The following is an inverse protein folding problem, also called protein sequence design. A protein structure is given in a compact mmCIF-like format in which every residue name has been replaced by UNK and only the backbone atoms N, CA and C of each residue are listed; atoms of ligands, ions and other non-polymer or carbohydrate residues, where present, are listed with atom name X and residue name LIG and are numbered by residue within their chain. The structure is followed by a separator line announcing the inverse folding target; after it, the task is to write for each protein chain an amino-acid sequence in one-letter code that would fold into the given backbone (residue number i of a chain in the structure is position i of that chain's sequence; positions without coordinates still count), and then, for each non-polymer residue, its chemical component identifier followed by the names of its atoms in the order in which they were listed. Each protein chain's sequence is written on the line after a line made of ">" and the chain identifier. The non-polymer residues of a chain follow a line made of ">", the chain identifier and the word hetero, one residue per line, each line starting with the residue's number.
data_IF_265560135248
#
_entry.id   IF_265560135248
#
_cell.length_a   1.000
_cell.length_b   1.000
_cell.length_c   1.000
_cell.angle_alpha   90.00
_cell.angle_beta   90.00
_cell.angle_gamma   90.00
#
_symmetry.space_group_name_H-M   'P 1'
#
loop_
_entity.id
_entity.type
_entity.pdbx_description
1 polymer ?
#
# COMPACT_ATOMS: atom_id res chain seq x y z
N UNK A 1 30.74 -9.29 62.48
CA UNK A 1 31.30 -9.24 61.04
C UNK A 1 30.04 -9.12 60.27
N UNK A 2 29.37 -8.28 59.71
CA UNK A 2 28.68 -8.54 58.64
C UNK A 2 28.96 -7.62 57.34
N UNK A 3 29.65 -8.06 56.32
CA UNK A 3 29.99 -7.20 55.32
C UNK A 3 28.30 -6.94 54.42
N UNK A 4 27.70 -5.92 54.46
CA UNK A 4 26.81 -5.90 53.42
C UNK A 4 26.97 -5.41 51.85
N UNK A 5 27.01 -6.24 50.89
CA UNK A 5 26.80 -5.81 49.59
C UNK A 5 26.17 -4.83 49.03
N UNK A 6 26.37 -3.75 48.44
CA UNK A 6 25.27 -2.58 48.46
C UNK A 6 25.17 -2.68 46.68
N UNK A 7 24.36 -3.24 46.17
CA UNK A 7 23.80 -3.44 44.11
C UNK A 7 23.79 -2.14 44.28
N UNK A 8 24.42 -1.31 43.11
CA UNK A 8 24.79 -0.26 42.23
C UNK A 8 23.81 -0.96 41.24
N UNK A 9 22.75 0.16 40.76
CA UNK A 9 21.68 -0.02 39.97
C UNK A 9 22.48 0.78 38.81
N UNK A 10 22.84 -0.26 37.61
CA UNK A 10 23.08 1.17 36.63
C UNK A 10 21.91 1.37 35.08
N UNK A 11 21.62 2.51 35.61
CA UNK A 11 20.03 2.73 34.50
C UNK A 11 21.34 2.85 33.57
N UNK A 12 20.81 2.01 32.31
CA UNK A 12 21.67 2.65 30.85
C UNK A 12 20.27 3.19 30.40
N UNK A 13 20.77 4.61 30.16
CA UNK A 13 20.61 5.57 29.30
C UNK A 13 20.24 5.40 28.12
N UNK A 14 19.50 4.79 27.62
CA UNK A 14 19.61 4.80 25.47
C UNK A 14 19.26 5.72 25.06
N UNK A 15 20.23 6.69 24.34
CA UNK A 15 20.49 7.67 23.85
C UNK A 15 19.86 6.93 22.43
N UNK A 16 18.52 7.40 21.75
CA UNK A 16 17.81 7.05 20.67
C UNK A 16 18.44 8.11 20.02
N UNK A 17 19.55 8.10 19.19
CA UNK A 17 20.68 8.78 18.40
C UNK A 17 19.52 8.65 16.91
N UNK A 18 18.79 9.65 16.70
CA UNK A 18 18.33 10.19 15.35
C UNK A 18 19.31 9.66 14.23
N UNK A 19 19.00 8.74 13.26
CA UNK A 19 19.86 8.59 12.36
C UNK A 19 19.39 9.75 11.09
N UNK A 20 19.75 10.66 10.64
CA UNK A 20 19.74 11.25 9.25
C UNK A 20 19.20 10.98 8.33
N UNK A 21 18.08 10.67 7.68
CA UNK A 21 17.35 10.33 6.58
C UNK A 21 18.58 10.71 5.49
N UNK A 22 19.39 9.58 5.18
CA UNK A 22 19.99 9.98 4.05
C UNK A 22 19.71 9.72 3.18
N UNK A 23 19.51 11.18 2.33
CA UNK A 23 18.39 11.22 1.24
C UNK A 23 20.01 10.35 0.08
N UNK A 24 19.87 9.67 -0.64
CA UNK A 24 21.09 9.26 -1.37
C UNK A 24 21.28 10.17 -2.73
N UNK A 25 21.98 11.20 -3.25
CA UNK A 25 21.62 12.01 -4.15
C UNK A 25 21.76 11.03 -5.73
N UNK A 26 20.88 10.84 -6.25
CA UNK A 26 20.89 9.95 -7.64
C UNK A 26 21.78 11.42 -8.35
N UNK A 27 22.86 11.37 -8.58
CA UNK A 27 23.28 12.29 -9.98
C UNK A 27 22.49 14.21 -9.96
N UNK A 28 23.26 14.47 -10.37
CA UNK A 28 22.99 16.18 -11.26
C UNK A 28 21.97 16.25 -11.81
N UNK A 29 20.57 15.61 -11.63
CA UNK A 29 19.63 16.07 -11.81
C UNK A 29 18.80 17.27 -11.04
N UNK A 30 18.23 18.62 -12.10
CA UNK A 30 17.35 19.21 -11.30
C UNK A 30 16.44 19.03 -10.08
N UNK A 31 16.47 19.71 -8.68
CA UNK A 31 15.36 19.07 -8.06
C UNK A 31 14.17 19.83 -8.53
N UNK A 32 13.81 18.71 -8.91
CA UNK A 32 12.12 19.15 -9.20
C UNK A 32 11.17 18.65 -8.26
N UNK A 33 9.98 19.94 -7.70
CA UNK A 33 9.12 19.18 -7.28
C UNK A 33 7.61 19.14 -7.53
N UNK A 34 7.00 18.06 -7.59
CA UNK A 34 5.94 17.92 -8.11
C UNK A 34 4.57 18.31 -7.08
N UNK A 35 3.69 19.51 -7.70
CA UNK A 35 2.55 19.62 -6.98
C UNK A 35 1.73 19.27 -7.42
N UNK A 36 0.21 18.83 -7.34
CA UNK A 36 -1.35 18.71 -8.33
C UNK A 36 -1.68 19.94 -7.75
N UNK A 37 -2.88 20.30 -8.59
CA UNK A 37 -3.70 20.75 -9.36
C UNK A 37 -5.12 20.32 -8.99
N UNK A 38 -5.97 20.15 -8.41
CA UNK A 38 -7.32 19.73 -8.09
C UNK A 38 -8.29 20.84 -8.18
N UNK A 39 -9.43 20.55 -9.40
CA UNK A 39 -10.65 20.94 -9.31
C UNK A 39 -11.95 21.04 -8.82
N UNK A 40 -11.31 19.77 -7.74
CA UNK A 40 -12.50 19.57 -7.07
C UNK A 40 -13.18 19.85 -5.82
N UNK A 41 -14.39 20.24 -5.11
CA UNK A 41 -13.97 21.11 -3.59
C UNK A 41 -13.59 19.93 -2.88
N UNK A 42 -12.72 20.36 -1.66
CA UNK A 42 -12.49 19.24 -0.53
C UNK A 42 -13.60 18.18 -0.26
N UNK A 43 -13.50 17.17 0.00
CA UNK A 43 -14.58 16.04 0.48
C UNK A 43 -15.18 16.65 2.04
N UNK A 44 -13.91 16.81 3.51
CA UNK A 44 -14.34 17.61 4.57
C UNK A 44 -13.45 18.44 4.56
N UNK A 45 -14.28 19.15 5.59
CA UNK A 45 -13.61 20.67 6.10
C UNK A 45 -12.31 20.10 6.70
N UNK A 46 -11.21 20.65 6.67
CA UNK A 46 -10.06 21.22 7.63
C UNK A 46 -9.52 21.98 8.84
N UNK A 47 -9.42 22.24 9.64
CA UNK A 47 -8.89 22.77 10.97
C UNK A 47 -8.22 23.46 10.83
N UNK A 48 -6.96 23.16 10.26
CA UNK A 48 -5.98 23.41 10.14
C UNK A 48 -4.84 23.68 8.45
N UNK A 49 -3.99 24.16 8.25
CA UNK A 49 -3.37 24.07 6.94
C UNK A 49 -2.73 23.22 6.55
N UNK A 50 -2.02 22.63 8.05
CA UNK A 50 -1.17 21.34 8.14
C UNK A 50 -1.89 20.07 7.11
N UNK A 51 -1.36 19.41 6.42
CA UNK A 51 -1.77 18.25 5.29
C UNK A 51 -0.83 17.34 5.39
N UNK A 52 -1.12 16.46 5.14
CA UNK A 52 -0.30 14.53 4.77
C UNK A 52 -0.88 14.06 4.09
N UNK A 53 -0.12 14.19 2.62
CA UNK A 53 -0.25 13.30 1.89
C UNK A 53 -0.06 11.98 1.75
N UNK A 54 -0.55 10.71 1.60
CA UNK A 54 -0.78 9.34 1.19
C UNK A 54 -0.88 9.25 -0.06
N UNK A 55 -0.01 8.59 -1.10
CA UNK A 55 -0.26 8.01 -2.01
C UNK A 55 -0.40 6.17 -2.12
N UNK A 56 -1.60 6.32 -3.15
CA UNK A 56 -1.68 4.18 -2.97
C UNK A 56 -1.51 4.04 -4.35
N UNK A 57 -0.40 2.83 -4.50
CA UNK A 57 -0.58 2.02 -6.12
C UNK A 57 -1.18 0.71 -5.61
N UNK A 58 -1.52 0.10 -6.61
CA UNK A 58 -2.01 -1.26 -6.98
C UNK A 58 -0.73 -2.49 -6.63
N UNK A 59 -1.55 -3.38 -7.18
CA UNK A 59 -0.91 -4.88 -7.23
C UNK A 59 0.35 -4.70 -7.97
N UNK A 60 1.63 -5.02 -7.25
CA UNK A 60 2.89 -4.78 -7.63
C UNK A 60 2.28 -6.88 -7.83
N UNK A 61 2.91 -7.27 -9.05
CA UNK A 61 2.09 -8.37 -9.55
C UNK A 61 2.80 -8.75 -10.63
N UNK A 62 4.71 -9.27 -10.17
CA UNK A 62 5.73 -9.46 -11.17
C UNK A 62 5.70 -11.26 -12.16
N UNK A 63 4.78 -10.79 -13.24
CA UNK A 63 5.13 -11.77 -14.21
C UNK A 63 6.09 -12.19 -14.20
N UNK A 64 6.98 -13.26 -15.06
CA UNK A 64 8.40 -13.59 -15.42
C UNK A 64 9.04 -12.46 -16.31
N UNK A 65 8.32 -11.87 -17.12
CA UNK A 65 9.48 -10.70 -17.75
C UNK A 65 9.74 -9.90 -17.18
N UNK A 66 8.60 -9.39 -15.84
CA UNK A 66 9.11 -8.37 -15.52
C UNK A 66 9.78 -8.94 -14.18
N UNK A 67 10.33 -10.38 -13.80
CA UNK A 67 11.19 -10.29 -12.73
C UNK A 67 12.38 -10.34 -13.33
N UNK A 68 12.49 -10.83 -14.65
CA UNK A 68 13.67 -11.16 -15.29
C UNK A 68 14.14 -10.01 -15.84
N UNK A 69 13.30 -8.68 -16.06
CA UNK A 69 13.63 -7.27 -16.30
C UNK A 69 14.39 -6.43 -15.22
N UNK A 70 13.77 -6.79 -14.40
CA UNK A 70 14.21 -6.20 -12.62
C UNK A 70 15.61 -6.98 -12.41
N UNK A 71 15.55 -8.07 -11.74
CA UNK A 71 16.56 -8.67 -11.64
C UNK A 71 18.06 -8.50 -12.60
N UNK A 72 18.02 -7.80 -13.82
CA UNK A 72 18.99 -7.38 -14.71
C UNK A 72 19.28 -6.11 -14.38
N UNK A 73 17.90 -4.93 -14.71
CA UNK A 73 18.07 -3.76 -14.85
C UNK A 73 17.67 -2.90 -13.45
N UNK A 74 17.55 -3.78 -12.15
CA UNK A 74 16.65 -2.97 -11.26
C UNK A 74 15.55 -3.10 -11.33
N UNK A 75 14.09 -3.33 -10.68
CA UNK A 75 12.73 -3.15 -10.62
C UNK A 75 12.33 -1.44 -10.59
N UNK A 76 13.00 -0.91 -10.18
CA UNK A 76 13.26 0.73 -10.32
C UNK A 76 12.73 0.94 -12.25
N UNK A 77 13.44 0.56 -12.86
CA UNK A 77 13.67 0.13 -14.67
C UNK A 77 11.52 0.06 -14.88
N UNK A 78 11.50 -0.67 -13.92
CA UNK A 78 9.58 -1.30 -14.45
C UNK A 78 8.60 0.10 -14.44
N UNK A 79 8.95 1.27 -13.42
CA UNK A 79 8.17 2.20 -12.73
C UNK A 79 8.64 3.46 -12.49
N UNK A 80 10.33 3.92 -13.18
CA UNK A 80 10.72 4.81 -12.62
C UNK A 80 10.23 6.36 -13.06
N UNK A 81 9.10 6.22 -14.32
CA UNK A 81 8.19 7.12 -14.11
C UNK A 81 7.22 7.42 -12.99
N UNK A 82 7.00 6.96 -11.86
CA UNK A 82 6.29 7.15 -10.99
C UNK A 82 6.99 7.62 -9.48
N UNK A 83 8.23 6.80 -9.74
CA UNK A 83 8.97 7.87 -8.72
C UNK A 83 8.56 8.50 -8.25
N UNK A 84 8.74 9.63 -8.89
CA UNK A 84 8.72 11.25 -8.24
C UNK A 84 6.81 11.36 -7.70
N UNK A 85 6.63 10.53 -7.70
CA UNK A 85 4.70 10.49 -7.35
C UNK A 85 4.60 9.44 -5.98
N UNK A 86 5.33 8.99 -5.79
CA UNK A 86 6.03 7.86 -4.58
C UNK A 86 6.97 8.53 -3.56
N UNK A 87 7.30 9.44 -4.11
CA UNK A 87 8.66 10.01 -3.03
C UNK A 87 8.27 11.46 -2.63
N UNK A 88 7.17 12.24 -3.21
CA UNK A 88 7.21 13.32 -2.97
C UNK A 88 5.53 13.29 -1.56
N UNK A 89 4.98 11.69 -1.64
CA UNK A 89 4.35 11.75 -0.54
C UNK A 89 4.37 11.49 0.86
N UNK A 90 3.56 11.88 1.70
CA UNK A 90 4.34 11.32 3.64
C UNK A 90 4.51 10.22 3.69
N UNK A 91 3.23 9.24 3.52
CA UNK A 91 3.44 7.77 2.92
C UNK A 91 2.85 7.21 1.92
N UNK A 92 3.87 6.67 0.93
CA UNK A 92 3.44 5.95 -0.35
C UNK A 92 3.00 4.60 0.09
N UNK A 93 1.90 3.10 -0.71
CA UNK A 93 1.33 2.28 -0.14
C UNK A 93 1.51 1.91 -1.60
N UNK A 94 1.97 0.44 -1.05
CA UNK A 94 1.92 -0.74 -2.49
C UNK A 94 1.48 -2.21 -2.03
N UNK A 95 0.33 -2.42 -2.67
CA UNK A 95 0.21 -3.83 -2.58
C UNK A 95 1.27 -5.11 -3.07
N UNK A 96 1.77 -5.94 -2.06
CA UNK A 96 3.20 -6.83 -2.46
C UNK A 96 2.48 -7.98 -2.98
N UNK A 97 1.80 -8.33 -3.90
CA UNK A 97 1.25 -9.27 -4.32
C UNK A 97 1.92 -10.74 -4.38
N UNK A 98 2.24 -11.36 -3.59
CA UNK A 98 3.52 -12.77 -3.66
C UNK A 98 4.63 -12.37 -2.62
N UNK A 99 4.36 -13.88 -2.33
CA UNK A 99 5.84 -13.69 -1.16
C UNK A 99 7.29 -13.15 -1.65
N UNK A 100 8.07 -12.88 -0.46
CA UNK A 100 9.59 -12.83 -1.09
C UNK A 100 10.09 -13.31 0.43
N UNK A 101 9.93 -14.53 -0.43
CA UNK A 101 10.64 -16.05 0.35
C UNK A 101 12.02 -16.71 -0.47
N UNK A 102 13.34 -16.09 0.21
CA UNK A 102 14.75 -16.69 -0.03
C UNK A 102 14.63 -18.21 0.43
N UNK A 103 15.32 -18.87 -1.00
CA UNK A 103 15.36 -20.53 -0.81
C UNK A 103 14.16 -21.10 -1.13
N UNK A 104 12.72 -20.83 -0.90
CA UNK A 104 11.67 -21.49 -0.73
C UNK A 104 11.39 -21.85 -2.16
N UNK A 105 10.97 -23.08 -2.62
CA UNK A 105 10.39 -23.58 -3.75
C UNK A 105 8.82 -23.39 -3.54
N UNK A 106 8.08 -23.69 -4.53
CA UNK A 106 6.54 -24.24 -5.08
C UNK A 106 6.38 -25.65 -3.81
N UNK A 107 7.03 -26.17 -3.20
CA UNK A 107 6.35 -27.46 -3.07
C UNK A 107 6.80 -26.72 -1.19
N UNK A 108 7.48 -25.59 -0.68
CA UNK A 108 7.35 -25.25 0.39
C UNK A 108 9.26 -25.29 1.07
N UNK A 109 9.92 -26.45 0.06
CA UNK A 109 11.16 -26.56 1.10
C UNK A 109 12.43 -25.73 1.03
N UNK A 110 13.02 -25.53 1.80
CA UNK A 110 14.61 -24.87 1.57
C UNK A 110 14.86 -25.70 1.04
N UNK A 111 15.90 -24.59 -0.23
CA UNK A 111 16.96 -25.08 -0.84
C UNK A 111 17.94 -23.46 -0.77
N UNK A 112 19.00 -23.81 -1.36
CA UNK A 112 20.14 -22.64 -1.34
C UNK A 112 19.46 -21.32 -2.59
N UNK A 113 19.60 -20.30 -2.00
CA UNK A 113 19.32 -19.23 -3.06
C UNK A 113 19.73 -19.38 -4.02
N UNK A 114 19.53 -19.03 -5.43
CA UNK A 114 19.69 -18.65 -6.54
C UNK A 114 20.31 -17.15 -6.73
N UNK A 115 20.14 -16.38 -5.89
CA UNK A 115 20.67 -14.94 -6.19
C UNK A 115 19.26 -14.65 -6.82
N UNK A 116 19.40 -13.40 -7.74
CA UNK A 116 18.49 -12.32 -8.56
C UNK A 116 18.45 -12.79 -9.82
N UNK A 117 17.96 -13.55 -10.22
CA UNK A 117 17.43 -14.43 -11.43
C UNK A 117 15.84 -15.19 -11.30
N UNK A 118 15.23 -15.54 -12.15
CA UNK A 118 14.32 -15.81 -12.42
C UNK A 118 14.96 -17.43 -12.91
N UNK A 119 14.45 -18.55 -12.07
CA UNK A 119 14.88 -19.60 -11.93
C UNK A 119 13.88 -21.19 -12.37
N UNK A 120 12.29 -20.00 -11.93
CA UNK A 120 11.33 -21.65 -12.00
C UNK A 120 11.20 -22.47 -11.07
N UNK A 121 12.12 -22.28 -10.08
CA UNK A 121 11.87 -23.11 -9.02
C UNK A 121 12.13 -22.24 -7.40
N UNK A 122 13.03 -21.49 -7.10
CA UNK A 122 12.67 -20.53 -5.86
C UNK A 122 12.21 -19.44 -6.43
N UNK A 123 12.23 -18.84 -7.33
CA UNK A 123 11.49 -17.24 -8.02
C UNK A 123 11.05 -17.58 -8.91
N UNK A 124 9.40 -17.79 -8.72
CA UNK A 124 8.15 -17.99 -9.98
C UNK A 124 7.81 -16.63 -10.06
N UNK A 125 6.75 -17.16 -11.12
CA UNK A 125 5.57 -16.65 -11.84
C UNK A 125 4.48 -17.73 -11.58
N UNK A 126 2.85 -16.99 -12.24
CA UNK A 126 1.44 -17.69 -11.82
C UNK A 126 2.48 -18.73 -12.71
N UNK A 127 1.20 -19.62 -11.64
CA UNK A 127 0.30 -19.38 -10.80
C UNK A 127 0.83 -19.39 -9.32
N UNK A 128 1.69 -19.80 -8.66
CA UNK A 128 2.17 -19.16 -7.45
C UNK A 128 3.58 -18.45 -7.70
N UNK A 129 3.48 -17.05 -7.73
CA UNK A 129 4.40 -16.16 -7.08
C UNK A 129 5.48 -16.48 -6.09
N UNK A 130 6.98 -16.20 -6.40
CA UNK A 130 7.90 -15.75 -5.18
C UNK A 130 8.57 -14.69 -5.66
N UNK A 131 9.24 -13.68 -4.59
CA UNK A 131 10.47 -12.59 -5.51
C UNK A 131 11.44 -12.74 -4.77
N UNK A 132 12.21 -12.03 -5.40
CA UNK A 132 13.98 -12.43 -4.77
C UNK A 132 14.17 -10.30 -3.43
N UNK A 133 14.43 -10.77 -2.94
CA UNK A 133 14.47 -9.38 -1.57
C UNK A 133 15.23 -8.13 -2.54
N UNK A 134 15.85 -8.21 -3.85
CA UNK A 134 15.78 -6.75 -4.69
C UNK A 134 14.43 -6.27 -4.55
N UNK A 135 13.50 -6.74 -4.98
CA UNK A 135 12.43 -6.17 -5.32
C UNK A 135 12.00 -4.94 -3.99
N UNK A 136 12.19 -5.47 -2.66
CA UNK A 136 11.90 -4.68 -1.76
C UNK A 136 12.68 -3.80 -1.74
N UNK A 137 14.39 -3.62 -1.66
CA UNK A 137 14.92 -2.89 -1.70
C UNK A 137 14.50 -1.61 -2.51
N UNK A 138 14.21 -1.59 -4.03
CA UNK A 138 13.72 -1.26 -5.23
C UNK A 138 12.59 -0.29 -4.77
N UNK A 139 11.61 -0.48 -4.14
CA UNK A 139 10.30 -0.14 -3.50
C UNK A 139 11.00 0.66 -2.53
N UNK A 140 11.46 0.21 -1.53
CA UNK A 140 12.38 1.56 -0.63
C UNK A 140 12.55 2.67 -1.36
N UNK A 141 13.88 2.17 -2.23
CA UNK A 141 14.52 3.52 -2.99
C UNK A 141 13.30 4.28 -3.83
N UNK A 142 12.55 3.44 -4.23
CA UNK A 142 11.26 4.08 -5.27
C UNK A 142 10.21 5.04 -4.05
N UNK A 143 10.59 5.14 -2.97
CA UNK A 143 9.66 5.96 -1.66
C UNK A 143 8.35 5.12 -1.25
N UNK A 144 8.39 3.76 -1.38
CA UNK A 144 7.15 3.14 -0.70
C UNK A 144 7.89 3.06 0.59
N UNK A 145 6.89 2.83 1.52
CA UNK A 145 7.20 2.83 3.48
C UNK A 145 6.55 1.88 3.42
N UNK A 146 5.25 1.58 3.27
CA UNK A 146 3.99 0.37 3.70
C UNK A 146 3.92 -0.16 2.52
N UNK A 147 3.85 -1.87 2.91
CA UNK A 147 3.16 -2.79 1.81
C UNK A 147 2.15 -3.19 2.18
N UNK A 148 0.50 -3.72 1.45
CA UNK A 148 0.26 -4.57 2.13
C UNK A 148 0.71 -6.22 1.78
N UNK A 149 0.19 -7.35 2.50
CA UNK A 149 0.74 -8.49 2.29
C UNK A 149 -0.07 -9.46 2.38
N UNK A 150 -1.44 -8.81 3.15
CA UNK A 150 -2.45 -9.73 2.85
C UNK A 150 -3.22 -9.44 1.41
N UNK A 151 -3.15 -10.50 0.71
CA UNK A 151 -3.76 -11.49 -0.45
C UNK A 151 -3.75 -12.26 -0.94
N UNK A 152 -4.53 -12.52 -2.25
CA UNK A 152 -4.47 -14.40 -2.38
C UNK A 152 -3.37 -14.93 -2.59
N UNK A 153 -2.03 -14.19 -2.91
CA UNK A 153 -0.74 -15.09 -3.11
C UNK A 153 -0.07 -14.90 -2.10
N UNK A 154 -0.33 -14.57 -0.26
CA UNK A 154 0.10 -13.77 0.70
C UNK A 154 1.03 -15.66 1.41
N UNK A 155 0.07 -16.74 0.73
CA UNK A 155 0.81 -18.46 1.00
C UNK A 155 1.43 -19.19 0.00
N UNK A 156 1.98 -18.64 -1.37
CA UNK A 156 2.16 -19.01 -2.73
C UNK A 156 3.21 -19.62 -2.29
N UNK A 157 3.80 -19.59 -0.82
CA UNK A 157 5.07 -20.28 -0.56
C UNK A 157 4.85 -20.77 0.98
N UNK A 158 3.59 -21.37 1.50
CA UNK A 158 2.87 -21.79 2.47
C UNK A 158 3.14 -20.83 3.92
N UNK A 159 3.10 -21.29 4.99
CA UNK A 159 3.35 -20.85 6.36
C UNK A 159 5.02 -20.15 6.34
N UNK A 160 5.70 -20.88 5.76
CA UNK A 160 7.36 -20.22 6.09
C UNK A 160 7.71 -19.29 4.78
N UNK A 161 7.02 -18.99 3.72
CA UNK A 161 6.86 -18.18 2.96
C UNK A 161 6.61 -16.99 3.43
N UNK A 162 5.23 -16.64 4.21
CA UNK A 162 4.98 -15.46 5.24
C UNK A 162 6.24 -15.21 6.29
N UNK A 163 6.66 -16.01 6.75
CA UNK A 163 7.54 -15.95 7.63
C UNK A 163 8.94 -15.01 7.34
N UNK A 164 9.39 -16.08 5.82
CA UNK A 164 10.49 -15.27 5.14
C UNK A 164 10.19 -14.24 4.57
N UNK A 165 8.91 -13.82 3.84
CA UNK A 165 8.52 -12.57 3.29
C UNK A 165 8.09 -11.47 4.71
N UNK A 166 8.03 -11.68 5.85
CA UNK A 166 8.36 -10.60 7.10
C UNK A 166 9.63 -10.94 7.23
N UNK A 167 10.51 -11.95 7.25
CA UNK A 167 12.21 -11.40 7.99
C UNK A 167 12.91 -10.47 6.50
N UNK A 168 12.33 -10.95 5.81
CA UNK A 168 12.66 -9.81 4.06
C UNK A 168 12.50 -8.08 4.01
N UNK A 169 11.17 -8.36 4.52
CA UNK A 169 10.58 -7.39 4.91
C UNK A 169 11.22 -5.67 6.01
N UNK A 170 11.55 -6.95 7.01
CA UNK A 170 12.01 -6.19 7.97
C UNK A 170 13.68 -6.07 8.03
N UNK A 171 14.25 -6.63 6.97
CA UNK A 171 15.72 -6.26 6.88
C UNK A 171 15.96 -5.18 5.34
N UNK A 172 14.87 -5.25 4.91
CA UNK A 172 14.79 -3.95 3.52
C UNK A 172 14.00 -2.75 4.56
N UNK A 173 13.81 -2.86 5.79
CA UNK A 173 13.04 -1.33 6.78
C UNK A 173 12.24 -0.88 5.85
N UNK A 174 11.27 -1.93 5.22
CA UNK A 174 9.67 -1.45 4.76
C UNK A 174 8.60 -1.75 5.52
N UNK A 175 7.62 -1.10 5.98
CA UNK A 175 6.67 -1.11 7.05
C UNK A 175 5.66 -2.20 5.93
N UNK A 176 4.99 -3.05 7.20
CA UNK A 176 4.13 -4.24 5.98
C UNK A 176 2.77 -4.13 7.18
N UNK A 177 1.61 -4.89 6.59
CA UNK A 177 0.40 -5.08 7.72
C UNK A 177 -0.60 -5.80 6.24
N UNK A 178 -1.15 -6.90 7.51
CA UNK A 178 -2.00 -8.18 7.02
C UNK A 178 -1.52 -9.47 6.70
N UNK A 179 -0.04 -9.83 7.01
CA UNK A 179 0.44 -10.96 8.08
C UNK A 179 1.18 -11.21 9.02
N UNK A 180 1.09 -12.27 9.50
CA UNK A 180 1.90 -12.46 10.99
C UNK A 180 3.08 -13.47 10.77
N UNK A 181 3.96 -13.28 11.34
CA UNK A 181 4.94 -14.68 11.77
C UNK A 181 3.99 -15.73 12.42
N UNK A 182 4.88 -17.23 11.85
CA UNK A 182 4.11 -18.03 13.04
C UNK A 182 4.01 -17.87 13.88
N UNK A 183 2.47 -18.28 14.79
CA UNK A 183 2.79 -18.39 16.53
C UNK A 183 2.89 -16.89 17.16
N UNK A 184 3.41 -16.00 16.24
CA UNK A 184 2.97 -14.40 16.98
C UNK A 184 1.33 -14.62 17.07
N UNK A 185 1.11 -13.37 18.28
CA UNK A 185 -0.47 -12.72 18.47
C UNK A 185 -0.85 -11.95 17.64
N UNK A 186 -1.66 -12.59 16.93
CA UNK A 186 -3.04 -12.19 16.29
C UNK A 186 -3.17 -10.77 16.22
N UNK A 187 -1.70 -9.68 15.72
CA UNK A 187 -2.25 -8.48 15.35
C UNK A 187 -1.36 -8.02 14.11
N UNK A 188 -2.68 -7.52 13.33
CA UNK A 188 -2.37 -7.20 11.72
C UNK A 188 -2.05 -5.63 11.47
N UNK A 189 -2.02 -5.00 12.57
CA UNK A 189 -1.81 -3.52 12.38
C UNK A 189 -0.49 -3.12 12.67
N UNK A 190 -0.36 -2.06 11.31
CA UNK A 190 0.65 -1.27 11.69
C UNK A 190 0.82 0.16 11.74
N UNK A 191 1.07 0.79 12.81
CA UNK A 191 1.20 1.99 13.38
C UNK A 191 2.27 3.04 12.68
N UNK A 192 2.12 3.96 11.81
CA UNK A 192 2.84 4.89 11.01
C UNK A 192 2.97 6.35 12.32
N UNK A 193 4.26 6.72 12.57
CA UNK A 193 4.24 8.01 13.40
C UNK A 193 3.91 8.78 12.23
N UNK A 194 3.46 10.23 12.08
CA UNK A 194 3.15 11.19 10.86
C UNK A 194 2.92 12.47 11.81
N UNK A 195 3.36 13.55 10.96
CA UNK A 195 2.84 14.62 11.26
C UNK A 195 1.36 15.42 11.77
N UNK A 196 0.50 14.66 11.81
CA UNK A 196 -0.64 14.67 12.14
C UNK A 196 -1.32 13.76 13.20
N UNK A 197 -0.49 13.08 13.49
CA UNK A 197 -0.44 12.25 14.35
C UNK A 197 -0.49 11.16 13.95
N UNK A 198 -0.84 9.25 14.80
CA UNK A 198 0.36 8.24 14.25
C UNK A 198 -0.85 7.65 13.64
N UNK A 199 -1.05 6.75 11.97
CA UNK A 199 -1.81 6.66 11.38
C UNK A 199 -1.65 4.91 11.23
N UNK A 200 -2.74 4.40 11.93
CA UNK A 200 -2.83 3.01 11.49
C UNK A 200 -3.51 2.03 10.60
N UNK A 201 -2.80 1.23 9.62
CA UNK A 201 -2.90 0.75 8.61
C UNK A 201 -3.25 -0.95 9.18
N UNK A 202 -4.13 -1.06 8.68
CA UNK A 202 -4.57 -3.00 8.51
C UNK A 202 -5.35 -3.21 6.98
N UNK A 203 -4.56 -4.76 7.19
CA UNK A 203 -4.88 -5.06 5.39
C UNK A 203 -5.44 -6.98 6.02
N UNK A 204 -6.54 -7.14 4.70
CA UNK A 204 -7.34 -8.23 4.74
C UNK A 204 -6.98 -8.42 3.25
N UNK A 205 -7.42 -9.68 3.19
CA UNK A 205 -7.65 -10.32 1.72
C UNK A 205 -8.97 -11.18 2.00
N UNK A 206 -9.60 -11.51 0.60
CA UNK A 206 -11.05 -12.40 0.38
C UNK A 206 -10.47 -14.10 0.42
N UNK A 207 -9.08 -14.31 0.41
CA UNK A 207 -8.68 -15.13 -0.37
C UNK A 207 -6.87 -15.69 -0.29
N UNK A 208 -6.50 -17.27 0.08
CA UNK A 208 -5.70 -17.41 -0.47
C UNK A 208 -5.25 -18.29 -1.36
N UNK A 209 -5.90 -18.30 -2.20
CA UNK A 209 -6.23 -19.37 -3.54
C UNK A 209 -6.23 -20.70 -3.34
N UNK A 210 -7.09 -21.13 -1.73
CA UNK A 210 -7.55 -22.71 -1.36
C UNK A 210 -6.19 -22.87 -0.67
N UNK A 211 -5.47 -22.43 -0.23
CA UNK A 211 -4.07 -22.67 0.40
C UNK A 211 -4.37 -22.37 1.94
N UNK A 212 -4.36 -23.34 2.92
CA UNK A 212 -4.90 -23.16 4.12
C UNK A 212 -4.10 -22.54 5.00
N UNK A 213 -4.64 -21.91 5.00
CA UNK A 213 -3.55 -21.06 6.41
C UNK A 213 -3.89 -21.72 7.82
N UNK A 214 -2.96 -23.04 8.14
CA UNK A 214 -2.18 -23.64 9.18
C UNK A 214 -2.43 -22.82 10.52
N UNK A 215 -2.13 -21.54 9.98
CA UNK A 215 -1.11 -21.32 11.46
C UNK A 215 -1.88 -19.18 11.15
N UNK A 216 -2.68 -19.12 10.73
CA UNK A 216 -3.84 -18.28 10.82
C UNK A 216 -2.80 -16.78 11.00
N UNK A 217 -1.82 -16.93 9.81
CA UNK A 217 -0.81 -15.82 9.68
C UNK A 217 -1.54 -14.58 8.75
N UNK A 218 -2.53 -14.81 7.91
CA UNK A 218 -3.57 -13.95 7.12
C UNK A 218 -4.79 -13.26 7.72
N UNK A 219 -4.86 -12.11 7.77
CA UNK A 219 -6.07 -11.55 8.10
C UNK A 219 -7.29 -11.58 7.08
N UNK A 220 -8.45 -12.64 7.05
CA UNK A 220 -9.16 -12.86 6.16
C UNK A 220 -10.19 -11.58 5.79
N UNK A 221 -10.90 -10.84 4.95
CA UNK A 221 -12.08 -9.74 4.77
C UNK A 221 -13.12 -10.29 5.04
N UNK A 222 -13.50 -11.34 5.18
CA UNK A 222 -15.01 -12.27 5.05
C UNK A 222 -14.95 -13.02 6.00
N UNK A 223 -14.00 -14.30 5.87
CA UNK A 223 -13.84 -15.07 7.47
C UNK A 223 -13.63 -14.51 8.61
N UNK A 224 -12.85 -13.55 8.60
CA UNK A 224 -12.49 -12.65 9.99
C UNK A 224 -13.40 -11.40 10.36
N UNK A 225 -13.95 -11.28 9.04
CA UNK A 225 -15.03 -9.75 9.45
C UNK A 225 -15.11 -9.30 10.84
N UNK A 226 -15.41 -9.73 11.87
CA UNK A 226 -15.93 -9.37 13.23
C UNK A 226 -14.63 -9.00 14.07
N UNK A 227 -13.47 -9.71 13.55
CA UNK A 227 -12.27 -9.67 14.19
C UNK A 227 -11.71 -7.76 13.67
N UNK A 228 -11.48 -8.43 12.45
CA UNK A 228 -11.33 -7.00 11.34
C UNK A 228 -12.33 -5.62 11.82
N UNK A 229 -13.19 -5.39 11.74
CA UNK A 229 -14.49 -4.35 12.65
C UNK A 229 -14.37 -4.17 13.66
N UNK A 230 -14.01 -5.12 14.41
CA UNK A 230 -13.07 -4.62 16.18
C UNK A 230 -12.13 -4.45 16.60
N UNK A 231 -11.09 -4.69 15.41
CA UNK A 231 -9.75 -3.86 15.89
C UNK A 231 -10.05 -2.21 15.33
N UNK A 232 -11.22 -2.12 13.97
CA UNK A 232 -11.20 -1.13 12.95
C UNK A 232 -11.72 0.11 14.33
N UNK A 233 -12.69 -0.49 15.35
CA UNK A 233 -13.17 0.14 16.06
C UNK A 233 -12.53 0.50 17.72
N UNK A 234 -11.55 -0.22 18.11
CA UNK A 234 -10.53 -0.44 18.86
C UNK A 234 -9.78 0.88 18.86
N UNK A 235 -9.03 0.47 17.44
CA UNK A 235 -8.25 1.59 16.83
C UNK A 235 -8.91 3.10 16.34
N UNK A 236 -9.91 3.15 16.34
CA UNK A 236 -11.21 4.44 16.63
C UNK A 236 -11.27 4.72 17.48
N UNK A 237 -11.57 4.07 18.63
CA UNK A 237 -11.50 4.54 19.81
C UNK A 237 -10.02 4.91 21.42
N UNK A 238 -8.86 4.95 20.21
CA UNK A 238 -7.69 4.78 21.12
C UNK A 238 -7.54 6.46 20.76
N UNK A 239 -6.87 7.10 21.89
CA UNK A 239 -6.79 8.67 21.45
C UNK A 239 -5.39 8.66 20.51
N UNK A 240 -4.51 7.94 21.03
CA UNK A 240 -3.28 8.09 20.09
C UNK A 240 -3.85 7.84 18.84
N UNK A 241 -4.06 7.25 18.10
CA UNK A 241 -4.81 6.72 16.54
C UNK A 241 -4.84 7.86 16.13
N UNK A 242 -4.54 8.61 15.15
CA UNK A 242 -5.16 9.94 14.48
C UNK A 242 -5.97 9.44 13.34
N UNK A 243 -5.60 8.28 12.66
CA UNK A 243 -6.18 8.01 11.53
C UNK A 243 -6.24 6.44 11.32
N UNK A 244 -7.33 5.80 10.46
CA UNK A 244 -7.26 4.28 10.14
C UNK A 244 -7.11 4.31 8.44
N UNK A 245 -6.30 3.31 8.33
CA UNK A 245 -6.27 3.25 6.47
C UNK A 245 -6.39 1.43 6.79
N UNK A 246 -7.81 0.73 5.97
CA UNK A 246 -7.48 -0.04 5.57
C UNK A 246 -7.46 -0.62 4.29
N UNK A 247 -6.92 -1.00 3.54
CA UNK A 247 -6.30 -2.00 2.29
C UNK A 247 -6.80 -3.37 2.52
N UNK A 248 -7.49 -3.55 1.39
CA UNK A 248 -8.21 -4.99 1.24
C UNK A 248 -8.26 -5.26 0.06
N UNK A 249 -7.30 -6.54 0.22
CA UNK A 249 -7.68 -7.51 -1.17
C UNK A 249 -8.97 -8.20 -1.69
N UNK A 250 -10.00 -7.88 -2.49
CA UNK A 250 -11.01 -8.77 -2.28
C UNK A 250 -11.71 -8.35 -4.02
N UNK A 251 -12.57 -9.12 -3.95
CA UNK A 251 -13.56 -8.60 -5.33
C UNK A 251 -13.02 -9.76 -6.40
N UNK A 252 -13.83 -9.37 -7.38
CA UNK A 252 -13.71 -10.79 -8.72
C UNK A 252 -12.37 -10.00 -9.73
N UNK A 253 -11.42 -11.41 -10.10
CA UNK A 253 -10.82 -10.39 -11.28
C UNK A 253 -11.22 -9.84 -12.63
N UNK A 254 -11.32 -8.94 -12.91
CA UNK A 254 -11.57 -7.93 -14.20
C UNK A 254 -12.99 -7.65 -14.10
N UNK A 255 -13.47 -7.84 -12.94
CA UNK A 255 -14.65 -6.64 -13.07
C UNK A 255 -14.46 -5.37 -12.40
N UNK A 256 -15.48 -4.58 -13.55
CA UNK A 256 -15.41 -3.03 -13.68
C UNK A 256 -16.04 -2.58 -12.62
N UNK A 257 -17.18 -3.58 -11.78
CA UNK A 257 -17.51 -2.74 -10.36
C UNK A 257 -17.90 -3.94 -9.45
N UNK A 258 -17.43 -2.78 -8.04
CA UNK A 258 -17.16 -4.08 -6.97
C UNK A 258 -18.82 -4.61 -6.63
N UNK A 259 -18.85 -6.03 -6.14
CA UNK A 259 -19.94 -6.54 -5.97
C UNK A 259 -20.78 -5.97 -4.57
N UNK A 260 -22.07 -6.74 -4.14
CA UNK A 260 -22.51 -6.06 -2.81
C UNK A 260 -22.01 -6.22 -1.77
N UNK A 261 -21.01 -7.25 -1.61
CA UNK A 261 -20.36 -8.01 -0.95
C UNK A 261 -19.46 -6.99 -0.20
N UNK A 262 -18.53 -6.15 -1.32
CA UNK A 262 -17.81 -5.20 -1.08
C UNK A 262 -17.73 -4.19 -0.60
N UNK A 263 -19.15 -3.77 -1.12
CA UNK A 263 -20.05 -1.88 -1.07
C UNK A 263 -20.16 -2.47 0.65
N UNK A 264 -20.92 -3.56 1.00
CA UNK A 264 -21.69 -3.59 2.42
C UNK A 264 -20.47 -3.56 3.20
N UNK A 265 -19.15 -4.54 3.06
CA UNK A 265 -17.93 -4.70 3.79
C UNK A 265 -17.29 -2.95 4.09
N UNK A 266 -17.02 -1.90 2.90
CA UNK A 266 -16.96 -0.73 2.82
C UNK A 266 -17.11 -0.23 3.66
N UNK A 267 -18.98 -0.05 3.54
CA UNK A 267 -19.60 0.71 4.67
C UNK A 267 -19.55 0.29 5.94
N UNK A 268 -19.66 -0.95 6.71
CA UNK A 268 -19.25 -1.22 7.55
C UNK A 268 -18.12 -0.98 8.14
N UNK A 269 -16.62 -0.91 7.52
CA UNK A 269 -15.58 -0.38 7.61
C UNK A 269 -15.48 1.40 8.14
N UNK A 270 -16.13 1.71 7.12
CA UNK A 270 -16.53 3.35 7.16
C UNK A 270 -17.08 3.63 8.54
N UNK A 271 -17.91 3.28 9.00
CA UNK A 271 -18.98 2.82 10.34
C UNK A 271 -18.45 2.79 11.14
N UNK A 272 -17.24 1.85 11.05
CA UNK A 272 -16.56 1.49 12.47
C UNK A 272 -15.56 2.34 12.65
N UNK A 273 -15.21 3.14 11.76
CA UNK A 273 -14.02 4.34 12.04
C UNK A 273 -12.73 4.24 11.11
N UNK A 274 -12.86 3.34 9.66
CA UNK A 274 -11.81 3.33 8.78
C UNK A 274 -11.98 5.25 7.91
N UNK A 275 -10.60 6.13 8.36
CA UNK A 275 -10.25 7.32 7.41
C UNK A 275 -10.48 7.15 5.75
N UNK A 276 -9.99 5.77 5.60
CA UNK A 276 -10.30 5.43 4.40
C UNK A 276 -9.99 4.12 4.16
N UNK A 277 -10.60 3.51 2.80
CA UNK A 277 -10.47 1.85 2.59
C UNK A 277 -9.81 2.35 0.98
N UNK A 278 -8.65 1.31 0.29
CA UNK A 278 -8.68 1.26 -0.24
C UNK A 278 -7.82 -0.01 -1.01
N UNK A 279 -8.55 -0.46 -2.09
CA UNK A 279 -9.12 -1.70 -3.09
C UNK A 279 -7.94 -2.58 -3.75
N UNK A 280 -7.85 -3.64 -3.93
CA UNK A 280 -6.75 -3.89 -4.64
C UNK A 280 -7.72 -5.30 -5.04
N UNK A 281 -6.91 -6.48 -6.00
CA UNK A 281 -7.05 -7.30 -6.73
C UNK A 281 -8.18 -8.00 -7.51
N UNK A 282 -8.92 -7.07 -8.46
CA UNK A 282 -9.45 -6.73 -9.09
C UNK A 282 -8.95 -6.57 -10.81
N UNK A 283 -7.43 -6.41 -10.43
CA UNK A 283 -6.44 -6.81 -11.91
C UNK A 283 -6.77 -5.17 -12.42
N UNK A 284 -8.37 -4.54 -12.67
CA UNK A 284 -8.65 -3.46 -12.93
C UNK A 284 -9.25 -2.53 -12.29
N UNK A 285 -9.25 -1.31 -12.94
CA UNK A 285 -9.83 0.07 -12.07
C UNK A 285 -11.24 0.25 -11.47
N UNK A 286 -11.67 0.09 -10.15
CA UNK A 286 -12.94 0.28 -10.04
C UNK A 286 -13.57 1.61 -9.50
N UNK A 287 -15.03 1.91 -9.63
CA UNK A 287 -15.22 3.16 -9.19
C UNK A 287 -15.28 3.48 -7.55
N UNK A 288 -14.95 4.89 -7.52
CA UNK A 288 -14.66 4.90 -5.64
C UNK A 288 -15.97 5.21 -5.15
N UNK A 289 -16.44 5.51 -4.01
CA UNK A 289 -17.69 5.37 -2.92
C UNK A 289 -17.07 6.61 -2.35
N UNK A 290 -18.17 7.55 -1.98
CA UNK A 290 -17.91 8.65 -0.83
C UNK A 290 -18.76 7.95 -0.13
N UNK A 291 -18.80 7.31 1.04
CA UNK A 291 -19.39 7.14 2.01
C UNK A 291 -19.20 8.14 3.40
N UNK A 292 -20.88 8.64 3.51
CA UNK A 292 -20.71 9.57 4.50
C UNK A 292 -21.19 8.99 5.73
N UNK A 293 -20.79 9.42 6.95
CA UNK A 293 -20.76 8.83 8.29
C UNK A 293 -20.74 10.31 9.32
N UNK A 294 -21.14 10.05 10.34
CA UNK A 294 -21.19 11.12 11.40
C UNK A 294 -19.63 11.69 11.97
N UNK A 295 -18.52 11.14 11.17
CA UNK A 295 -17.40 11.58 11.09
C UNK A 295 -16.82 12.00 9.77
N UNK A 296 -17.86 12.31 8.94
CA UNK A 296 -17.37 12.92 7.45
C UNK A 296 -17.78 12.40 6.56
N UNK A 297 -16.90 12.45 5.36
CA UNK A 297 -17.03 11.47 3.70
C UNK A 297 -15.67 10.24 3.90
N UNK A 298 -16.03 8.99 4.16
CA UNK A 298 -14.82 8.32 4.15
C UNK A 298 -15.01 8.01 2.78
N UNK A 299 -13.66 8.34 1.93
CA UNK A 299 -13.42 7.67 0.74
C UNK A 299 -12.87 6.37 0.73
N UNK A 300 -13.87 4.89 -0.20
CA UNK A 300 -13.37 3.92 -0.28
C UNK A 300 -12.90 3.79 -2.11
N UNK A 301 -12.04 3.76 -2.00
CA UNK A 301 -11.30 3.19 -3.82
C UNK A 301 -10.98 1.89 -3.49
N UNK A 302 -12.85 1.14 -4.69
CA UNK A 302 -12.90 -0.27 -4.75
C UNK A 302 -11.35 -0.88 -5.04
N UNK A 303 -10.86 -0.38 -6.32
CA UNK A 303 -9.37 -1.08 -6.62
C UNK A 303 -8.58 0.38 -7.54
N UNK A 304 -7.40 0.15 -6.92
CA UNK A 304 -6.30 0.54 -7.82
C UNK A 304 -6.04 -0.25 -8.83
N UNK A 305 -6.26 -1.25 -9.10
CA UNK A 305 -5.37 -2.04 -10.60
C UNK A 305 -4.26 -2.16 -10.29
N UNK A 306 -4.09 -2.68 -11.45
CA UNK A 306 -2.33 -3.15 -11.13
C UNK A 306 -1.20 -1.91 -10.85
N UNK A 307 -0.08 -1.90 -10.20
CA UNK A 307 0.49 -0.91 -9.89
C UNK A 307 2.01 -1.63 -11.41
N UNK A 308 2.22 -2.64 -11.35
CA UNK A 308 3.29 -3.23 -11.98
C UNK A 308 2.88 -4.69 -12.29
N UNK A 309 2.23 -4.92 -13.72
CA UNK A 309 2.16 -6.15 -14.12
C UNK A 309 2.08 -6.91 -15.57
N UNK A 310 2.51 -8.08 -15.66
CA UNK A 310 2.30 -8.86 -17.27
C UNK A 310 1.28 -9.01 -17.78
N UNK A 311 -0.19 -9.10 -17.44
CA UNK A 311 -0.89 -8.95 -17.99
C UNK A 311 -1.66 -8.28 -18.88
N UNK A 312 -2.45 -8.79 -20.25
CA UNK A 312 -2.94 -8.25 -21.19
C UNK A 312 -3.80 -7.03 -21.45
N UNK A 313 -4.28 -6.86 -22.29
CA UNK A 313 -4.97 -5.57 -22.65
C UNK A 313 -5.06 -4.44 -21.59
N UNK A 314 -5.78 -3.11 -22.10
CA UNK A 314 -5.56 -2.03 -22.01
C UNK A 314 -6.11 -1.52 -20.08
N UNK A 315 -7.74 -2.48 -19.93
CA UNK A 315 -7.45 -2.21 -18.39
C UNK A 315 -6.83 -2.88 -17.15
N UNK A 316 -5.89 -3.75 -17.59
CA UNK A 316 -4.97 -4.86 -16.73
C UNK A 316 -3.46 -4.27 -16.74
N UNK A 317 -3.63 -3.12 -17.93
CA UNK A 317 -2.43 -2.27 -18.04
C UNK A 317 -2.43 -0.99 -17.81
N UNK A 318 -3.83 -0.79 -17.28
CA UNK A 318 -3.50 0.63 -16.76
C UNK A 318 -3.88 0.89 -15.63
N UNK A 319 -2.91 1.86 -14.54
CA UNK A 319 -2.60 1.59 -13.25
C UNK A 319 -2.91 3.16 -12.74
N UNK A 320 -3.58 3.25 -11.55
CA UNK A 320 -3.87 4.21 -10.43
C UNK A 320 -3.20 4.67 -10.03
N UNK A 321 -2.42 5.97 -9.87
CA UNK A 321 -1.64 6.54 -8.78
C UNK A 321 -3.01 7.06 -8.05
N UNK A 322 -2.99 6.96 -6.52
CA UNK A 322 -4.25 7.32 -5.90
C UNK A 322 -3.67 8.18 -4.62
N UNK A 323 -3.94 9.35 -4.72
CA UNK A 323 -3.59 10.04 -3.87
C UNK A 323 -4.90 10.74 -2.50
N UNK A 324 -4.27 10.49 -1.49
CA UNK A 324 -5.45 11.12 -0.50
C UNK A 324 -4.64 12.01 0.22
N UNK A 325 -5.27 13.36 0.44
CA UNK A 325 -4.74 14.54 1.46
C UNK A 325 -5.74 14.47 2.49
N UNK A 326 -4.73 13.97 3.60
CA UNK A 326 -5.51 14.10 5.07
C UNK A 326 -5.17 15.47 5.65
N UNK A 327 -6.23 15.83 6.58
CA UNK A 327 -6.29 17.28 7.86
C UNK A 327 -6.55 16.85 8.79
N UNK A 328 -6.14 17.72 9.69
CA UNK A 328 -7.32 17.43 11.03
C UNK A 328 -8.79 18.16 11.00
N UNK A 329 -9.59 17.42 11.28
CA UNK A 329 -11.04 17.10 11.41
C UNK A 329 -11.32 19.03 12.34
N UNK A 330 -12.41 19.44 11.61
CA UNK A 330 -12.97 20.60 12.33
C UNK A 330 -14.13 20.28 13.47
N UNK A 331 -13.66 20.11 14.86
CA UNK A 331 -14.14 19.88 15.96
C UNK A 331 -15.47 20.82 15.72
N UNK A 332 -15.54 21.93 15.95
CA UNK A 332 -17.00 21.97 15.90
C UNK A 332 -17.88 21.64 15.15
N UNK A 333 -17.35 21.43 13.93
CA UNK A 333 -18.97 20.73 13.03
C UNK A 333 -19.27 19.22 13.08
N UNK A 334 -18.80 18.52 13.91
CA UNK A 334 -18.90 17.27 14.13
C UNK A 334 -19.20 16.34 15.34
N UNK A 335 -19.90 17.09 16.26
CA UNK A 335 -20.80 16.84 17.69
C UNK A 335 -19.40 16.07 18.70
N UNK A 336 -19.94 14.98 19.45
CA UNK A 336 -19.77 14.32 20.79
C UNK A 336 -18.26 13.65 20.03
N UNK A 337 -18.13 13.49 18.82
CA UNK A 337 -16.92 12.55 18.46
C UNK A 337 -15.87 12.80 18.12
N UNK A 338 -15.55 14.53 18.43
CA UNK A 338 -14.77 14.98 18.22
C UNK A 338 -13.67 15.10 19.35
N UNK A 339 -13.59 13.65 20.14
CA UNK A 339 -12.42 14.30 21.42
C UNK A 339 -11.49 13.52 21.05
N UNK A 340 -11.64 12.92 19.92
CA UNK A 340 -10.18 12.25 19.62
C UNK A 340 -8.98 13.19 18.37
N UNK A 341 -9.38 14.53 18.29
CA UNK A 341 -8.53 15.15 17.73
C UNK A 341 -8.15 14.05 16.11
N UNK A 342 -8.72 13.37 15.44
CA UNK A 342 -8.67 12.69 14.33
C UNK A 342 -8.46 13.37 12.79
N UNK A 343 -7.97 12.82 12.34
CA UNK A 343 -7.56 12.87 10.81
C UNK A 343 -9.22 13.08 9.64
N UNK A 344 -9.36 13.51 8.70
CA UNK A 344 -10.26 13.21 7.49
C UNK A 344 -9.69 13.34 6.52
N UNK A 345 -9.97 12.76 5.54
CA UNK A 345 -9.58 13.41 3.95
C UNK A 345 -10.26 13.92 3.56
N UNK A 346 -9.59 15.37 3.16
CA UNK A 346 -9.84 16.98 2.86
C UNK A 346 -9.80 16.27 1.66
N UNK A 347 -8.90 16.64 0.66
CA UNK A 347 -8.72 15.70 -0.73
C UNK A 347 -8.40 14.65 -0.93
N UNK A 348 -9.05 14.41 -2.08
CA UNK A 348 -8.77 12.82 -3.12
C UNK A 348 -8.45 13.34 -4.36
N UNK A 349 -7.93 12.00 -4.88
CA UNK A 349 -7.59 12.49 -6.14
C UNK A 349 -6.51 11.34 -7.27
N UNK A 350 -6.49 11.53 -8.57
CA UNK A 350 -5.58 10.27 -9.19
C UNK A 350 -5.07 10.59 -9.98
N UNK A 351 -3.81 9.95 -10.75
CA UNK A 351 -2.93 10.29 -11.82
C UNK A 351 -2.97 8.98 -12.27
N UNK A 352 -3.32 8.92 -14.19
CA UNK A 352 -3.44 7.50 -14.73
C UNK A 352 -1.65 7.37 -15.00
N UNK A 353 -1.45 6.21 -14.99
CA UNK A 353 -0.52 5.65 -15.78
C UNK A 353 -0.48 4.54 -16.56
N UNK A 354 0.03 3.81 -17.48
CA UNK A 354 0.15 2.38 -17.94
C UNK A 354 1.41 1.63 -18.26
N UNK A 355 1.12 0.38 -18.15
CA UNK A 355 2.13 -0.50 -18.33
C UNK A 355 2.83 -0.56 -20.01
N UNK A 356 3.66 -0.18 -20.37
CA UNK A 356 4.04 -0.44 -21.62
C UNK A 356 4.81 -1.52 -21.94
N UNK A 357 4.09 -2.14 -23.05
CA UNK A 357 4.94 -4.13 -23.37
C UNK A 357 5.79 -3.61 -24.36
N UNK A 358 6.53 -3.29 -24.92
CA UNK A 358 7.49 -3.57 -25.55
C UNK A 358 8.76 -4.09 -25.27
N UNK A 359 9.90 -4.30 -26.24
CA UNK A 359 10.96 -4.62 -25.91
C UNK A 359 11.39 -4.83 -24.45
N UNK A 360 11.61 -3.24 -23.57
CA UNK A 360 11.51 -3.03 -22.46
C UNK A 360 10.12 -2.53 -21.92
N UNK A 361 9.96 -3.25 -21.30
CA UNK A 361 8.51 -3.14 -20.30
C UNK A 361 8.80 -2.06 -18.90
N UNK A 362 7.78 -0.93 -18.76
CA UNK A 362 8.17 0.05 -18.10
C UNK A 362 6.55 1.09 -17.56
N UNK A 363 6.45 1.28 -17.05
CA UNK A 363 4.92 1.85 -16.54
C UNK A 363 5.19 3.44 -16.76
N UNK A 364 4.27 3.84 -17.98
CA UNK A 364 3.98 5.14 -18.29
C UNK A 364 3.16 5.99 -17.60
N UNK A 365 3.52 7.40 -16.81
CA UNK A 365 2.65 8.50 -16.30
C UNK A 365 1.93 8.96 -17.24
N UNK A 366 0.71 9.45 -17.51
CA UNK A 366 -0.03 10.24 -17.87
C UNK A 366 -0.24 11.64 -17.80
N UNK A 367 0.53 12.16 -17.53
CA UNK A 367 1.23 14.17 -17.04
C UNK A 367 0.81 14.83 -18.11
N UNK A 368 0.62 14.34 -19.15
CA UNK A 368 -0.31 15.07 -20.00
C UNK A 368 -1.02 14.51 -21.13
N UNK A 369 -2.43 14.06 -20.56
CA UNK A 369 -3.11 13.29 -21.73
C UNK A 369 -3.62 14.02 -22.76
N UNK A 370 -3.38 15.34 -22.94
CA UNK A 370 -3.64 15.39 -24.69
C UNK A 370 -2.35 15.17 -25.57
N UNK A 371 -1.32 15.03 -24.99
CA UNK A 371 -0.11 14.78 -25.78
C UNK A 371 0.44 13.76 -25.77
N UNK A 372 0.08 12.68 -24.95
CA UNK A 372 -0.11 10.75 -25.61
C UNK A 372 -1.30 9.98 -25.92
N UNK A 373 -1.61 9.89 -26.99
CA UNK A 373 -2.34 8.86 -27.10
C UNK A 373 -2.53 7.18 -26.43
N UNK A 374 -0.77 7.21 -26.38
CA UNK A 374 -0.90 5.62 -25.38
C UNK A 374 -1.30 5.84 -23.46
N UNK A 375 -1.06 7.15 -23.12
CA UNK A 375 -1.48 7.12 -21.61
C UNK A 375 -2.98 7.88 -21.68
N UNK A 376 -3.32 7.96 -22.70
CA UNK A 376 -4.81 8.93 -22.73
C UNK A 376 -5.87 7.67 -22.65
N UNK A 377 -5.76 6.89 -23.58
CA UNK A 377 -6.58 5.70 -23.25
C UNK A 377 -6.78 5.47 -21.55
N UNK A 378 -5.59 5.37 -21.44
CA UNK A 378 -6.04 4.96 -19.74
C UNK A 378 -6.58 5.93 -18.46
N UNK A 379 -5.93 7.00 -19.16
CA UNK A 379 -6.81 8.49 -18.62
C UNK A 379 -8.51 8.35 -18.74
N UNK A 380 -8.52 8.46 -19.93
CA UNK A 380 -9.95 8.61 -20.36
C UNK A 380 -10.80 6.91 -19.67
N UNK A 381 -10.11 6.31 -19.60
CA UNK A 381 -10.92 4.98 -19.06
C UNK A 381 -11.04 5.04 -17.44
N UNK A 382 -9.94 5.26 -16.58
CA UNK A 382 -9.96 6.02 -15.45
C UNK A 382 -11.01 7.35 -15.02
N UNK A 383 -11.07 8.47 -15.59
CA UNK A 383 -12.22 9.35 -16.06
C UNK A 383 -12.94 8.53 -15.83
N UNK A 384 -13.58 8.02 -17.04
CA UNK A 384 -14.87 7.56 -16.83
C UNK A 384 -15.95 6.48 -15.72
N UNK A 385 -14.42 5.58 -15.04
CA UNK A 385 -14.83 5.11 -13.66
C UNK A 385 -15.12 5.84 -12.61
N UNK A 386 -14.53 7.12 -12.47
CA UNK A 386 -14.06 7.76 -11.27
C UNK A 386 -13.92 9.21 -11.83
N UNK A 387 -14.86 9.92 -12.50
CA UNK A 387 -15.32 11.00 -12.74
C UNK A 387 -14.43 12.46 -11.96
N UNK A 388 -14.36 13.29 -12.34
CA UNK A 388 -13.92 14.70 -11.45
C UNK A 388 -12.57 14.18 -10.34
N UNK A 389 -12.27 13.10 -10.42
CA UNK A 389 -11.03 13.17 -9.19
C UNK A 389 -9.40 13.30 -9.62
N UNK A 390 -9.60 13.53 -11.20
CA UNK A 390 -8.28 13.59 -12.05
C UNK A 390 -7.69 15.02 -11.58
N UNK A 391 -6.20 14.51 -10.67
CA UNK A 391 -5.31 15.16 -10.45
C UNK A 391 -4.15 15.93 -11.63
N UNK A 392 -3.95 17.22 -11.95
CA UNK A 392 -2.94 17.47 -12.50
C UNK A 392 -1.55 17.85 -12.26
N UNK A 393 -0.74 16.66 -12.50
CA UNK A 393 0.65 16.70 -11.93
C UNK A 393 1.36 18.29 -12.56
N UNK A 394 2.05 18.88 -11.75
CA UNK A 394 3.04 20.30 -12.78
C UNK A 394 4.27 19.57 -11.70
N UNK A 395 5.40 19.77 -12.44
CA UNK A 395 7.00 19.24 -12.19
C UNK A 395 7.58 21.11 -12.24
N UNK A 396 7.93 21.72 -11.29
CA UNK A 396 8.86 22.80 -11.16
C UNK A 396 9.64 22.46 -10.48
N UNK A 397 10.69 22.51 -11.63
CA UNK A 397 12.13 22.29 -11.44
C UNK A 397 13.02 23.63 -11.67
N UNK A 398 14.08 23.43 -10.51
CA UNK A 398 15.17 24.29 -10.05
C UNK A 398 16.10 24.14 -10.99
#
# INVERSE_FOLDING_TARGET
>A
MGYGMRFLNLVLLVSFLSLPSCKREIGNEPECTLKYESSRAPLNYCSTTQRLSLTFVGDVLLHKQLQQQGYKQGFVSLWKEAVPFLQEADIAVANLEGPVAVGITRSGRQVDDPGPVFDDIVYTSYPMFNYHPSLLADLKVSGVDLVSTANNHSLDRFSIGADKTIEALKSAGLAYTGTIQKGAPRQFTTVLPTKLGPLAFISCTFSTNGIIDKHNQVLMCYDDKSELLNEVRKLGDDPKIAGIIVLAHWGVEYQYRPAAKEVALSNELAAAGATAVVGTHSHVIQPWNMVKTNRGVVPVIHSTGNFVSGQPSLPRQTSMIARLELCQNDKTKLGAWSKHGKVVVGEAGWTAARMQRTTTRTLKMALNPASSDYTKKSHDLIENLVPGFALKPKFSCR
#
